data_IF_376551427633
#
_entry.id   IF_376551427633
#
_cell.length_a   1.000
_cell.length_b   1.000
_cell.length_c   1.000
_cell.angle_alpha   90.00
_cell.angle_beta   90.00
_cell.angle_gamma   90.00
#
_symmetry.space_group_name_H-M   'P 1'
#
loop_
_entity.id
_entity.type
_entity.pdbx_description
1 polymer ?
#
# COMPACT_ATOMS: atom_id res chain seq x y z
N UNK A 1 -37.03 -12.40 21.47
CA UNK A 1 -36.26 -11.52 20.51
C UNK A 1 -35.06 -11.32 21.48
N UNK A 2 -33.84 -11.78 20.87
CA UNK A 2 -32.96 -11.03 21.61
C UNK A 2 -32.36 -9.48 21.17
N UNK A 3 -31.84 -8.71 21.70
CA UNK A 3 -31.48 -7.14 21.02
C UNK A 3 -30.13 -7.33 20.28
N UNK A 4 -30.66 -6.55 19.48
CA UNK A 4 -29.00 -6.58 18.35
C UNK A 4 -28.48 -5.06 19.13
N UNK A 5 -26.60 -5.31 19.28
CA UNK A 5 -25.77 -5.11 20.12
C UNK A 5 -25.77 -3.73 18.69
N UNK A 6 -24.95 -2.68 19.16
CA UNK A 6 -25.21 -1.04 18.51
C UNK A 6 -23.28 -1.45 17.97
N UNK A 7 -22.64 -2.75 18.01
CA UNK A 7 -21.17 -2.49 18.18
C UNK A 7 -21.00 -3.34 16.22
N UNK A 8 -21.49 -3.69 15.54
CA UNK A 8 -21.70 -3.79 14.02
C UNK A 8 -21.90 -2.46 13.05
N UNK A 9 -22.45 -1.68 13.29
CA UNK A 9 -22.25 -0.16 12.46
C UNK A 9 -21.01 0.52 12.91
N UNK A 10 -20.40 0.64 13.31
CA UNK A 10 -19.02 1.36 13.51
C UNK A 10 -17.93 1.39 12.71
N UNK A 11 -18.07 -0.26 12.25
CA UNK A 11 -16.47 -0.54 11.72
C UNK A 11 -16.39 -0.76 10.19
N UNK A 12 -17.17 0.16 9.52
CA UNK A 12 -16.71 0.86 8.56
C UNK A 12 -16.05 2.07 8.07
N UNK A 13 -16.14 3.22 8.95
CA UNK A 13 -16.02 4.32 8.80
C UNK A 13 -14.50 5.07 9.42
N UNK A 14 -13.73 4.66 8.98
CA UNK A 14 -12.22 5.32 8.88
C UNK A 14 -11.39 5.35 8.04
N UNK A 15 -11.33 4.73 7.13
CA UNK A 15 -10.60 5.34 5.53
C UNK A 15 -11.26 5.73 4.36
N UNK A 16 -12.61 6.69 4.69
CA UNK A 16 -12.70 7.29 3.74
C UNK A 16 -13.82 8.47 4.28
N UNK A 17 -12.80 9.80 3.90
CA UNK A 17 -13.75 11.15 4.13
C UNK A 17 -12.10 11.76 3.32
N UNK A 18 -12.13 12.30 2.30
CA UNK A 18 -12.83 13.17 1.17
C UNK A 18 -12.07 12.61 -0.27
N UNK A 19 -12.85 13.56 -1.22
CA UNK A 19 -13.75 14.47 -1.73
C UNK A 19 -14.49 13.98 -2.89
N UNK A 20 -15.79 15.21 -2.78
CA UNK A 20 -16.65 15.04 -4.01
C UNK A 20 -16.31 15.78 -4.87
N UNK A 21 -16.18 15.55 -6.31
CA UNK A 21 -16.40 17.01 -6.76
C UNK A 21 -17.70 17.05 -7.60
N UNK A 22 -18.67 17.44 -7.71
CA UNK A 22 -19.32 18.04 -8.75
C UNK A 22 -19.57 17.31 -10.60
N UNK A 23 -20.52 16.77 -10.16
CA UNK A 23 -21.14 16.00 -11.38
C UNK A 23 -21.67 16.92 -13.06
N UNK A 24 -21.43 16.69 -13.72
CA UNK A 24 -21.44 17.15 -14.86
C UNK A 24 -21.49 16.07 -16.09
N UNK A 25 -22.53 15.76 -16.83
CA UNK A 25 -23.37 14.26 -17.31
C UNK A 25 -22.74 13.73 -18.29
N UNK A 26 -22.60 12.38 -18.02
CA UNK A 26 -21.85 11.22 -18.97
C UNK A 26 -22.81 10.75 -20.24
N UNK A 27 -22.46 11.71 -21.92
CA UNK A 27 -22.84 11.03 -22.50
C UNK A 27 -22.08 9.82 -23.13
N UNK A 28 -22.77 9.09 -22.83
CA UNK A 28 -22.53 7.60 -23.39
C UNK A 28 -22.25 7.77 -25.11
N UNK A 29 -21.51 7.41 -25.26
CA UNK A 29 -20.90 7.07 -26.77
C UNK A 29 -20.80 5.63 -26.94
N UNK A 30 -21.49 5.51 -27.63
CA UNK A 30 -21.65 3.51 -28.12
C UNK A 30 -20.32 3.39 -28.89
N UNK A 31 -19.67 2.71 -28.54
CA UNK A 31 -18.57 1.96 -29.42
C UNK A 31 -18.82 1.30 -30.74
N UNK A 32 -17.85 1.50 -31.79
CA UNK A 32 -18.10 0.73 -33.21
C UNK A 32 -17.31 -0.39 -33.17
N UNK A 33 -17.87 -1.77 -33.68
CA UNK A 33 -17.72 -2.80 -33.91
C UNK A 33 -16.48 -2.53 -34.77
N UNK A 34 -15.50 -4.12 -34.72
CA UNK A 34 -14.30 -4.27 -35.47
C UNK A 34 -14.66 -4.76 -36.80
N UNK A 35 -13.47 -3.88 -37.61
CA UNK A 35 -13.61 -4.62 -39.00
C UNK A 35 -12.44 -5.63 -39.23
N UNK A 36 -12.79 -6.84 -40.01
CA UNK A 36 -12.19 -7.79 -40.60
C UNK A 36 -10.38 -6.87 -40.89
N UNK A 37 -9.34 -8.17 -40.94
CA UNK A 37 -7.78 -7.80 -41.53
C UNK A 37 -8.11 -8.25 -42.94
N UNK A 38 -7.59 -7.85 -43.87
CA UNK A 38 -7.19 -8.58 -44.99
C UNK A 38 -5.76 -9.39 -45.16
N UNK A 39 -5.63 -9.93 -45.99
CA UNK A 39 -4.75 -11.24 -46.00
C UNK A 39 -3.38 -10.61 -46.41
N UNK A 40 -1.72 -11.54 -45.84
CA UNK A 40 -0.89 -12.40 -46.44
C UNK A 40 0.35 -11.51 -47.00
N UNK A 41 0.91 -11.02 -46.72
CA UNK A 41 2.41 -11.50 -47.82
C UNK A 41 4.00 -11.57 -46.66
N UNK A 42 4.58 -13.23 -47.08
CA UNK A 42 6.00 -13.40 -46.90
C UNK A 42 6.93 -13.02 -45.69
N UNK A 43 7.12 -14.27 -45.38
CA UNK A 43 8.50 -14.35 -44.28
C UNK A 43 9.89 -14.11 -45.06
N UNK A 44 10.72 -13.31 -44.28
CA UNK A 44 11.99 -13.66 -44.68
C UNK A 44 12.71 -13.81 -43.55
N UNK A 45 13.54 -15.05 -43.10
CA UNK A 45 14.21 -15.58 -42.26
C UNK A 45 15.29 -14.60 -41.74
N UNK A 46 15.64 -14.63 -40.42
CA UNK A 46 16.79 -14.48 -40.47
C UNK A 46 17.59 -15.32 -38.88
N UNK A 47 18.12 -16.01 -38.80
CA UNK A 47 18.81 -16.65 -37.93
C UNK A 47 19.71 -15.96 -37.00
N UNK A 48 19.66 -15.53 -35.26
CA UNK A 48 20.25 -14.80 -34.97
C UNK A 48 20.05 -16.02 -33.43
N UNK A 49 21.76 -16.72 -33.52
CA UNK A 49 21.81 -17.86 -32.28
C UNK A 49 22.22 -16.87 -31.08
N UNK A 50 21.22 -17.28 -30.14
CA UNK A 50 20.89 -16.43 -28.66
C UNK A 50 21.22 -17.06 -27.48
N UNK A 51 22.59 -17.27 -27.20
CA UNK A 51 23.18 -18.72 -26.04
C UNK A 51 21.92 -18.59 -25.34
N UNK A 52 21.63 -20.03 -24.41
CA UNK A 52 21.03 -20.04 -23.71
C UNK A 52 21.75 -20.30 -21.90
N UNK A 53 21.33 -18.80 -21.10
CA UNK A 53 22.05 -18.26 -20.09
C UNK A 53 21.23 -19.13 -18.75
N UNK A 54 22.03 -20.12 -18.18
CA UNK A 54 21.46 -21.03 -17.14
C UNK A 54 20.62 -20.27 -16.44
N UNK A 55 19.49 -21.17 -15.85
CA UNK A 55 18.21 -21.10 -14.87
C UNK A 55 19.00 -21.04 -13.87
N UNK A 56 19.31 -20.02 -12.43
CA UNK A 56 19.51 -20.32 -11.30
C UNK A 56 18.07 -20.10 -10.35
N UNK A 57 17.88 -21.38 -9.99
CA UNK A 57 16.75 -21.36 -9.09
C UNK A 57 17.23 -20.65 -7.76
N UNK A 58 16.35 -19.82 -7.25
CA UNK A 58 16.61 -19.02 -6.18
C UNK A 58 15.59 -19.96 -4.88
N UNK A 59 16.06 -20.56 -4.21
CA UNK A 59 15.78 -21.52 -3.42
C UNK A 59 15.18 -20.42 -1.99
N UNK A 60 13.88 -19.90 -2.27
CA UNK A 60 13.43 -19.19 -1.52
C UNK A 60 13.62 -19.66 0.52
N UNK A 61 14.01 -18.74 0.74
CA UNK A 61 14.63 -18.19 2.45
C UNK A 61 13.84 -18.90 3.44
N UNK A 62 14.09 -19.83 4.54
CA UNK A 62 12.60 -20.07 5.61
C UNK A 62 12.12 -18.70 5.91
N UNK A 63 11.06 -18.10 6.21
CA UNK A 63 10.02 -17.70 7.06
C UNK A 63 11.03 -17.12 8.40
N UNK A 64 11.74 -15.58 8.87
CA UNK A 64 11.84 -15.59 9.66
C UNK A 64 10.42 -15.62 10.21
N UNK A 65 10.90 -16.06 11.68
CA UNK A 65 9.52 -16.08 12.53
C UNK A 65 8.71 -14.73 12.74
N UNK A 66 7.25 -14.82 12.54
CA UNK A 66 6.64 -13.80 12.91
C UNK A 66 7.19 -13.19 14.51
N UNK A 67 6.87 -11.54 14.53
CA UNK A 67 7.34 -11.33 15.96
C UNK A 67 6.28 -11.56 16.94
N UNK A 68 6.20 -11.91 17.98
CA UNK A 68 5.29 -12.04 18.60
C UNK A 68 4.75 -10.62 19.16
N UNK A 69 3.27 -10.55 18.93
CA UNK A 69 2.47 -9.48 18.68
C UNK A 69 2.22 -8.46 20.06
N UNK A 70 2.48 -9.15 21.27
CA UNK A 70 2.87 -8.58 22.54
C UNK A 70 4.34 -8.18 22.96
N UNK A 71 5.33 -8.51 21.91
CA UNK A 71 7.19 -8.24 22.22
C UNK A 71 6.62 -7.10 21.35
N UNK A 72 6.33 -6.77 20.29
CA UNK A 72 6.02 -5.54 18.99
C UNK A 72 5.33 -4.59 19.80
N UNK A 73 4.79 -4.38 20.51
CA UNK A 73 3.68 -3.50 21.43
C UNK A 73 5.16 -3.02 22.28
N UNK A 74 5.47 -4.19 23.12
CA UNK A 74 6.74 -4.05 23.80
C UNK A 74 7.74 -2.88 23.73
N UNK A 75 8.40 -3.15 22.54
CA UNK A 75 9.69 -2.71 21.93
C UNK A 75 9.04 -1.34 21.78
N UNK A 76 8.16 -0.80 21.38
CA UNK A 76 7.80 0.60 20.74
C UNK A 76 6.90 1.64 21.79
N UNK A 77 6.90 1.10 23.62
CA UNK A 77 5.90 1.60 24.00
C UNK A 77 6.77 1.64 25.34
N UNK A 78 6.88 2.73 26.16
CA UNK A 78 6.90 2.73 27.53
C UNK A 78 5.78 2.85 28.66
N UNK A 79 5.62 1.85 29.51
CA UNK A 79 4.80 1.80 30.69
C UNK A 79 4.57 2.79 31.77
N UNK A 80 3.32 3.48 31.69
CA UNK A 80 2.92 4.13 33.12
C UNK A 80 2.73 3.96 34.04
N UNK A 81 3.33 4.58 34.92
CA UNK A 81 2.99 3.91 36.49
C UNK A 81 1.75 4.58 36.76
N UNK A 82 1.52 5.65 36.25
CA UNK A 82 0.18 6.49 36.36
C UNK A 82 -0.30 6.69 35.38
N UNK A 83 -1.75 6.42 34.81
CA UNK A 83 -2.63 6.75 34.13
C UNK A 83 -3.09 8.07 33.85
N UNK A 84 -3.17 8.79 32.75
CA UNK A 84 -3.45 10.38 32.84
C UNK A 84 -4.49 10.89 32.70
N UNK A 85 -5.39 11.49 32.98
CA UNK A 85 -6.69 11.67 32.68
C UNK A 85 -7.16 12.17 31.38
N UNK A 86 -6.77 11.11 30.47
CA UNK A 86 -6.95 11.81 28.68
C UNK A 86 -7.41 10.30 28.41
N UNK A 87 -8.52 10.65 27.33
CA UNK A 87 -9.04 9.18 26.53
C UNK A 87 -7.99 8.73 25.83
N UNK A 88 -8.32 7.30 25.64
CA UNK A 88 -7.51 6.44 24.50
C UNK A 88 -8.19 6.55 23.76
N UNK A 89 -8.13 7.62 22.17
CA UNK A 89 -8.85 7.48 21.21
C UNK A 89 -8.97 5.98 20.05
N UNK A 90 -8.70 4.83 20.87
CA UNK A 90 -8.81 3.40 19.95
C UNK A 90 -10.02 3.08 20.50
N UNK A 91 -10.01 3.34 21.97
CA UNK A 91 -11.57 2.64 22.32
C UNK A 91 -12.77 3.46 23.32
N UNK A 92 -12.39 4.86 22.93
CA UNK A 92 -12.69 6.27 23.36
C UNK A 92 -13.54 6.45 25.06
N UNK A 93 -12.36 5.22 26.07
CA UNK A 93 -12.52 5.50 27.29
C UNK A 93 -11.16 5.79 28.07
N UNK A 94 -11.20 6.65 29.31
CA UNK A 94 -10.34 7.04 29.48
C UNK A 94 -9.10 6.50 30.19
N UNK A 95 -7.91 6.65 29.97
CA UNK A 95 -6.71 5.73 30.34
C UNK A 95 -6.41 5.26 31.33
N UNK A 96 -7.03 5.75 32.46
CA UNK A 96 -7.22 5.62 34.35
C UNK A 96 -8.70 4.23 34.07
N UNK A 97 -9.09 4.12 33.24
CA UNK A 97 -10.09 2.92 33.30
C UNK A 97 -9.39 1.84 32.54
N UNK A 98 -10.50 0.80 32.73
CA UNK A 98 -9.79 -0.71 31.66
C UNK A 98 -10.29 -0.02 30.15
N UNK A 99 -9.65 -0.88 29.44
CA UNK A 99 -9.44 -0.63 27.91
C UNK A 99 -10.99 -1.49 27.22
N UNK A 100 -11.11 -0.66 26.69
CA UNK A 100 -12.61 -1.14 25.56
C UNK A 100 -12.60 -2.06 25.09
N UNK A 101 -11.23 -3.26 24.87
CA UNK A 101 -10.86 -4.04 24.57
C UNK A 101 -10.66 -5.12 25.16
N UNK A 102 -10.93 -5.14 26.50
CA UNK A 102 -10.58 -6.06 27.22
C UNK A 102 -10.80 -7.86 26.98
N UNK A 103 -12.34 -7.47 26.70
CA UNK A 103 -12.41 -8.98 26.82
C UNK A 103 -12.70 -9.58 25.71
N UNK A 104 -12.63 -8.64 24.45
CA UNK A 104 -12.13 -9.71 23.34
C UNK A 104 -10.59 -9.61 22.57
N UNK A 105 -9.47 -9.06 23.39
CA UNK A 105 -8.27 -9.31 23.55
C UNK A 105 -7.39 -9.73 24.17
N UNK A 106 -7.44 -11.52 24.32
CA UNK A 106 -6.78 -12.08 25.01
C UNK A 106 -4.93 -12.07 24.89
N UNK A 107 -4.89 -11.32 26.17
CA UNK A 107 -2.88 -11.34 26.35
C UNK A 107 -2.83 -12.20 28.00
N UNK A 108 -1.66 -13.03 27.31
CA UNK A 108 -0.97 -13.36 28.54
C UNK A 108 -0.20 -12.50 29.71
N UNK A 109 0.45 -11.38 29.12
CA UNK A 109 1.47 -10.44 29.92
C UNK A 109 0.80 -8.94 30.22
N UNK A 110 -0.03 -8.98 29.24
CA UNK A 110 -1.01 -7.16 29.53
C UNK A 110 -1.77 -7.25 30.07
N UNK A 111 -2.06 -6.66 30.84
CA UNK A 111 -3.31 -6.62 32.22
C UNK A 111 -3.87 -5.57 31.40
N UNK A 112 -5.69 -5.41 31.56
CA UNK A 112 -6.49 -4.43 31.33
C UNK A 112 -7.12 -3.25 31.69
N UNK A 113 -5.62 -2.70 32.12
CA UNK A 113 -5.71 -1.35 32.74
C UNK A 113 -3.99 -0.74 32.07
N UNK A 114 -3.26 -1.39 31.99
CA UNK A 114 -1.83 -1.46 31.14
C UNK A 114 -2.22 -0.03 30.36
N UNK A 115 -1.43 0.83 30.94
CA UNK A 115 -1.29 2.19 29.66
C UNK A 115 0.42 1.98 29.46
N UNK A 116 0.41 2.82 28.06
CA UNK A 116 1.96 3.07 27.33
C UNK A 116 1.78 4.12 26.73
N UNK A 117 2.88 4.83 26.95
CA UNK A 117 3.66 5.81 25.57
C UNK A 117 4.47 5.32 24.72
N UNK A 118 4.00 5.99 23.18
CA UNK A 118 4.79 5.03 21.89
C UNK A 118 6.33 5.92 22.35
N UNK A 119 7.26 5.22 21.83
CA UNK A 119 8.60 5.83 22.58
C UNK A 119 9.00 7.01 21.81
N UNK A 120 8.05 7.63 20.63
CA UNK A 120 8.73 8.89 19.64
C UNK A 120 7.78 9.59 19.22
N UNK A 121 6.65 9.69 19.79
CA UNK A 121 5.52 10.62 19.48
C UNK A 121 4.88 10.52 20.85
N UNK A 122 5.16 9.86 21.80
CA UNK A 122 4.66 10.02 23.03
C UNK A 122 3.00 9.92 23.42
N UNK A 123 2.65 9.87 22.44
CA UNK A 123 1.00 9.50 22.31
C UNK A 123 0.49 8.24 23.35
N UNK A 124 -0.39 8.57 24.01
CA UNK A 124 -0.72 7.18 25.34
C UNK A 124 -1.64 6.32 24.94
N UNK A 125 -1.66 5.02 24.95
CA UNK A 125 -3.03 4.40 24.50
C UNK A 125 -3.15 3.11 25.83
N UNK A 126 -4.33 2.49 25.88
CA UNK A 126 -4.09 1.35 26.78
C UNK A 126 -2.82 0.40 26.01
N UNK A 127 -2.48 -0.69 26.42
CA UNK A 127 -1.48 -1.36 25.68
C UNK A 127 -2.31 -2.52 25.17
N UNK A 128 -3.55 -3.03 25.50
CA UNK A 128 -4.29 -3.91 24.84
C UNK A 128 -4.96 -3.14 23.74
N UNK A 129 -5.13 -1.77 23.53
CA UNK A 129 -5.89 -1.24 22.45
C UNK A 129 -4.99 -1.74 21.15
N UNK A 130 -3.45 -1.03 21.43
CA UNK A 130 -2.29 -1.42 20.97
C UNK A 130 -2.28 -2.63 19.98
N UNK A 131 -2.60 -3.78 20.90
CA UNK A 131 -2.43 -5.45 21.05
C UNK A 131 -3.46 -5.35 19.75
N UNK A 132 -4.57 -5.17 20.14
CA UNK A 132 -5.75 -5.77 19.20
C UNK A 132 -5.90 -4.55 17.94
N UNK A 133 -5.45 -3.57 18.02
CA UNK A 133 -5.16 -2.59 16.56
C UNK A 133 -4.19 -3.30 15.92
N UNK A 134 -2.66 -4.19 16.30
CA UNK A 134 -1.92 -4.54 15.96
C UNK A 134 -1.85 -6.00 14.96
N UNK A 135 -2.94 -6.68 16.10
CA UNK A 135 -3.50 -8.02 15.37
C UNK A 135 -4.42 -8.00 14.64
N UNK A 136 -5.48 -7.38 14.16
CA UNK A 136 -5.79 -7.26 13.15
C UNK A 136 -5.68 -6.28 11.68
N UNK A 137 -4.01 -5.56 12.02
CA UNK A 137 -3.24 -5.80 10.88
C UNK A 137 -2.29 -6.69 10.11
N UNK A 138 -1.59 -6.26 9.38
CA UNK A 138 -0.88 -7.21 8.56
C UNK A 138 0.54 -7.57 9.51
N UNK A 139 0.75 -7.64 10.71
CA UNK A 139 1.39 -7.94 12.05
C UNK A 139 2.90 -8.40 11.58
N UNK A 140 3.28 -6.89 10.39
CA UNK A 140 4.82 -7.32 10.08
C UNK A 140 6.03 -6.54 10.81
N UNK A 141 5.90 -6.73 12.32
CA UNK A 141 6.43 -5.95 13.37
C UNK A 141 6.53 -4.50 13.25
N UNK A 142 5.57 -3.64 12.15
CA UNK A 142 6.05 -2.18 12.54
C UNK A 142 4.36 -1.79 13.42
N UNK A 143 4.74 -0.47 14.02
CA UNK A 143 3.23 -0.10 14.58
C UNK A 143 3.21 1.39 14.02
N UNK A 144 2.14 1.51 13.42
CA UNK A 144 2.07 2.75 12.97
C UNK A 144 1.02 3.50 14.63
N UNK A 145 1.72 4.91 14.97
CA UNK A 145 0.80 5.28 15.63
C UNK A 145 -1.06 5.97 15.38
N UNK A 146 -2.14 5.54 16.15
CA UNK A 146 -3.19 6.07 15.11
C UNK A 146 -3.73 7.53 15.70
N UNK A 147 -2.87 8.22 16.27
CA UNK A 147 -3.23 9.55 16.50
C UNK A 147 -2.07 10.59 15.33
N UNK A 148 -0.71 10.00 15.56
CA UNK A 148 0.07 10.77 14.76
C UNK A 148 0.69 10.47 13.20
N UNK A 149 0.49 8.91 13.26
CA UNK A 149 0.72 8.32 11.80
C UNK A 149 2.36 7.81 12.24
N UNK A 150 2.97 8.48 13.00
CA UNK A 150 4.47 7.86 12.79
C UNK A 150 4.41 6.42 12.97
N UNK A 151 5.52 6.34 12.43
CA UNK A 151 6.03 4.65 12.35
C UNK A 151 7.22 4.11 12.93
N UNK A 152 6.24 3.11 13.00
CA UNK A 152 7.66 2.22 14.50
C UNK A 152 8.19 1.03 14.16
N UNK A 153 9.47 0.50 13.85
CA UNK A 153 9.93 -0.48 12.76
C UNK A 153 9.69 -0.22 11.17
N UNK A 154 10.01 -1.22 10.29
CA UNK A 154 9.91 -1.00 9.25
C UNK A 154 8.66 -1.67 8.50
N UNK A 155 7.69 -0.67 8.27
CA UNK A 155 6.32 -0.94 7.27
C UNK A 155 6.49 -1.45 6.18
N UNK A 156 6.13 -2.83 6.03
CA UNK A 156 5.75 -3.43 5.23
C UNK A 156 4.35 -3.59 4.64
N UNK A 157 3.97 -3.97 3.46
CA UNK A 157 2.33 -4.43 2.45
C UNK A 157 2.14 -5.91 2.68
N UNK A 158 0.87 -6.16 1.94
CA UNK A 158 0.30 -7.31 1.75
C UNK A 158 0.56 -7.23 -0.36
N UNK A 159 1.28 -6.52 -0.67
CA UNK A 159 1.69 -6.64 -2.15
C UNK A 159 1.91 -8.43 -2.72
N UNK A 160 1.40 -8.85 -3.27
CA UNK A 160 1.14 -10.35 -4.24
C UNK A 160 2.62 -10.23 -5.08
N UNK A 161 3.35 -11.49 -5.11
CA UNK A 161 4.45 -11.37 -5.79
C UNK A 161 4.57 -10.89 -7.40
N UNK A 162 5.42 -10.71 -7.91
CA UNK A 162 4.91 -9.91 -9.52
C UNK A 162 6.70 -9.43 -9.82
N UNK A 163 6.43 -8.57 -10.96
CA UNK A 163 7.98 -7.75 -11.35
C UNK A 163 7.61 -5.87 -11.56
N UNK A 164 8.68 -5.69 -11.32
CA UNK A 164 8.67 -4.01 -11.29
C UNK A 164 10.01 -3.98 -12.47
N UNK A 165 9.99 -3.31 -13.34
CA UNK A 165 10.64 -3.45 -14.24
C UNK A 165 10.48 -1.54 -14.65
N UNK A 166 11.88 -1.03 -15.16
CA UNK A 166 12.50 0.21 -15.15
C UNK A 166 13.15 0.68 -16.55
N UNK A 167 12.30 1.36 -17.38
CA UNK A 167 13.35 1.87 -19.05
C UNK A 167 12.74 3.64 -18.37
N UNK A 168 13.71 4.04 -19.71
CA UNK A 168 14.08 5.12 -20.22
C UNK A 168 13.86 5.46 -21.43
N UNK A 169 12.91 6.74 -21.71
CA UNK A 169 13.30 6.88 -23.44
C UNK A 169 13.61 8.49 -23.29
N UNK A 170 14.16 9.24 -24.45
CA UNK A 170 13.81 10.59 -24.74
C UNK A 170 13.05 10.96 -24.53
N UNK A 171 11.99 10.99 -25.12
CA UNK A 171 10.30 11.77 -25.34
C UNK A 171 9.96 12.45 -23.76
N UNK A 172 9.73 13.65 -23.99
CA UNK A 172 9.80 14.16 -22.60
C UNK A 172 8.00 13.70 -22.50
N UNK A 173 7.76 14.27 -20.98
CA UNK A 173 6.22 14.28 -20.05
C UNK A 173 5.94 15.56 -20.83
N UNK A 174 4.04 16.02 -20.89
CA UNK A 174 3.81 17.57 -21.12
C UNK A 174 4.30 18.24 -19.32
N UNK A 175 4.90 19.59 -19.52
CA UNK A 175 5.00 20.05 -18.00
C UNK A 175 6.64 19.84 -18.06
N UNK A 176 7.68 18.56 -18.49
CA UNK A 176 8.76 18.35 -18.67
C UNK A 176 9.75 18.37 -19.54
N UNK A 177 9.62 19.54 -20.54
CA UNK A 177 10.08 19.49 -21.71
C UNK A 177 11.57 19.37 -21.77
N UNK A 178 12.18 19.87 -20.86
CA UNK A 178 13.55 19.72 -19.90
C UNK A 178 13.90 18.48 -19.87
N UNK A 179 13.71 17.17 -20.29
CA UNK A 179 14.06 15.88 -19.33
C UNK A 179 13.01 15.16 -20.06
N UNK A 180 13.84 13.60 -20.44
CA UNK A 180 13.05 12.35 -21.03
C UNK A 180 12.45 11.74 -19.98
N UNK A 181 11.90 10.76 -20.38
CA UNK A 181 10.49 10.37 -19.48
C UNK A 181 11.12 8.64 -18.73
N UNK A 182 10.92 8.33 -17.28
CA UNK A 182 11.34 7.14 -16.73
C UNK A 182 10.05 6.14 -17.18
N UNK A 183 9.63 5.17 -17.75
CA UNK A 183 8.54 4.22 -17.59
C UNK A 183 9.07 2.98 -16.55
N UNK A 184 7.84 2.57 -15.76
CA UNK A 184 7.67 1.98 -14.60
C UNK A 184 6.37 1.11 -15.11
N UNK A 185 7.36 -0.56 -15.46
CA UNK A 185 6.10 -1.24 -15.38
C UNK A 185 6.30 -2.44 -14.69
N UNK A 186 4.47 -2.17 -13.87
CA UNK A 186 4.47 -3.64 -13.06
C UNK A 186 3.76 -4.32 -13.44
N UNK A 187 4.14 -5.74 -13.22
CA UNK A 187 2.72 -6.73 -13.69
C UNK A 187 3.45 -7.93 -12.87
N UNK A 188 1.95 -8.23 -11.83
CA UNK A 188 1.73 -9.35 -10.67
C UNK A 188 0.77 -9.86 -11.31
N UNK A 189 0.66 -11.44 -11.54
CA UNK A 189 -0.07 -11.94 -12.21
C UNK A 189 -1.43 -12.79 -10.89
N UNK A 190 -2.64 -13.15 -11.63
CA UNK A 190 -3.57 -13.32 -10.50
C UNK A 190 -2.90 -14.96 -10.01
N UNK A 191 -3.31 -14.86 -8.46
CA UNK A 191 -2.73 -15.85 -7.51
C UNK A 191 -3.84 -16.58 -6.32
N UNK A 192 -3.69 -17.09 -5.36
CA UNK A 192 -4.22 -17.78 -4.02
C UNK A 192 -3.47 -16.41 -3.13
N UNK A 193 -4.33 -15.98 -2.56
CA UNK A 193 -4.31 -15.25 -1.15
C UNK A 193 -3.66 -16.17 0.21
N UNK A 194 -2.57 -15.82 0.51
CA UNK A 194 -1.64 -15.88 1.69
C UNK A 194 -2.38 -15.28 3.35
N UNK A 195 -1.48 -16.18 4.40
CA UNK A 195 -2.18 -15.40 5.39
C UNK A 195 -2.08 -13.71 5.59
N UNK A 196 -1.68 -12.57 5.32
CA UNK A 196 -1.58 -11.30 5.39
C UNK A 196 -3.03 -10.96 4.07
N UNK A 197 -3.63 -11.55 3.78
CA UNK A 197 -4.58 -11.09 2.94
C UNK A 197 -6.48 -11.29 3.34
N UNK A 198 -6.97 -10.72 2.91
CA UNK A 198 -8.43 -10.38 3.41
C UNK A 198 -9.12 -12.21 3.81
N UNK A 199 -8.72 -12.96 2.44
CA UNK A 199 -9.69 -14.19 2.60
C UNK A 199 -8.12 -14.77 2.26
N UNK A 200 -7.68 -15.64 2.97
CA UNK A 200 -6.41 -16.34 2.73
C UNK A 200 -6.93 -17.99 2.29
N UNK A 201 -6.05 -18.28 0.90
CA UNK A 201 -6.80 -19.65 0.52
C UNK A 201 -7.54 -19.46 -1.07
N UNK A 202 -8.15 -18.42 -0.30
CA UNK A 202 -9.06 -17.79 -1.76
C UNK A 202 -8.41 -17.20 -3.34
N UNK A 203 -8.76 -17.54 -3.92
CA UNK A 203 -8.13 -16.76 -5.18
C UNK A 203 -8.16 -15.49 -5.25
N UNK A 204 -7.28 -14.39 -5.81
CA UNK A 204 -7.18 -13.15 -6.28
C UNK A 204 -7.11 -12.89 -7.17
N UNK A 205 -7.88 -12.03 -8.55
CA UNK A 205 -7.69 -11.17 -9.85
C UNK A 205 -6.50 -10.09 -9.63
N UNK A 206 -5.81 -9.96 -10.70
CA UNK A 206 -5.31 -8.89 -10.84
C UNK A 206 -5.35 -8.48 -12.38
N UNK A 207 -6.08 -7.74 -12.71
CA UNK A 207 -6.84 -6.53 -13.79
C UNK A 207 -5.86 -5.62 -14.14
N UNK A 208 -5.61 -5.37 -15.61
CA UNK A 208 -4.93 -4.02 -16.22
C UNK A 208 -3.17 -4.32 -16.13
N UNK A 209 -3.07 -5.40 -15.56
CA UNK A 209 -1.60 -6.32 -15.91
C UNK A 209 -1.18 -6.34 -17.27
N UNK A 210 0.40 -5.91 -17.56
CA UNK A 210 1.22 -4.83 -16.67
C UNK A 210 0.36 -3.66 -16.70
N UNK A 211 0.81 -3.04 -15.54
CA UNK A 211 0.33 -1.29 -15.80
C UNK A 211 1.83 -0.74 -15.88
N UNK A 212 1.29 0.02 -16.55
CA UNK A 212 2.82 1.31 -17.06
C UNK A 212 2.24 3.03 -16.47
N UNK A 213 3.32 3.02 -16.05
CA UNK A 213 3.39 4.48 -14.64
C UNK A 213 4.87 5.07 -15.33
N UNK A 214 4.60 6.43 -15.68
CA UNK A 214 5.50 7.52 -16.25
C UNK A 214 6.01 8.55 -14.98
N UNK A 215 7.22 8.79 -15.11
CA UNK A 215 7.90 9.71 -14.12
C UNK A 215 8.60 10.75 -15.16
N UNK A 216 8.79 11.94 -14.56
CA UNK A 216 10.38 12.40 -15.83
C UNK A 216 11.50 12.45 -15.14
N UNK A 217 12.52 12.22 -16.54
CA UNK A 217 13.90 11.84 -16.23
C UNK A 217 14.64 12.98 -16.04
N UNK A 218 14.44 13.99 -14.19
CA UNK A 218 14.88 14.89 -13.69
C UNK A 218 15.14 14.07 -12.60
N UNK A 219 16.17 15.53 -11.65
CA UNK A 219 16.99 14.83 -10.34
C UNK A 219 15.37 14.53 -9.68
N UNK A 220 14.51 14.98 -9.78
CA UNK A 220 13.26 14.60 -8.62
C UNK A 220 12.30 13.24 -8.91
N UNK A 221 12.49 13.18 -10.21
CA UNK A 221 11.69 11.78 -10.71
C UNK A 221 12.60 10.75 -10.63
N UNK A 222 13.94 10.73 -10.27
CA UNK A 222 14.40 9.89 -10.19
C UNK A 222 15.13 9.89 -8.61
N UNK A 223 14.82 10.13 -8.10
CA UNK A 223 14.68 10.27 -6.37
C UNK A 223 13.80 9.46 -6.05
N UNK A 224 12.14 9.62 -6.19
CA UNK A 224 10.68 9.16 -6.38
C UNK A 224 11.08 7.86 -7.20
N UNK A 225 11.56 7.46 -8.27
CA UNK A 225 11.81 6.09 -8.75
C UNK A 225 12.69 5.33 -7.85
N UNK A 226 13.66 6.03 -6.95
CA UNK A 226 14.45 5.44 -6.07
C UNK A 226 13.77 5.00 -5.36
N UNK A 227 12.86 5.45 -4.16
CA UNK A 227 11.99 5.24 -3.20
C UNK A 227 10.97 4.83 -3.24
N UNK A 228 10.39 4.42 -4.60
CA UNK A 228 9.44 3.62 -5.45
C UNK A 228 10.00 2.22 -5.57
N UNK A 229 11.66 1.81 -5.46
CA UNK A 229 11.77 0.74 -5.50
C UNK A 229 11.71 0.20 -3.89
N UNK A 230 12.22 1.18 -3.08
CA UNK A 230 12.19 0.68 -1.74
C UNK A 230 10.39 0.03 -1.52
N UNK A 231 9.71 0.87 -1.77
CA UNK A 231 8.13 0.71 -1.65
C UNK A 231 7.89 -0.98 -2.14
N UNK A 232 7.92 -0.71 -3.37
CA UNK A 232 8.40 -2.33 -3.99
C UNK A 232 8.82 -3.50 -3.19
N UNK A 233 9.88 -3.13 -2.96
CA UNK A 233 10.86 -4.70 -2.07
C UNK A 233 9.72 -4.36 -0.72
N UNK A 234 9.41 -3.48 0.02
CA UNK A 234 8.78 -3.39 1.27
C UNK A 234 7.40 -3.96 1.07
N UNK A 235 6.76 -4.36 0.00
CA UNK A 235 5.41 -4.57 -0.77
C UNK A 235 4.14 -3.76 -0.48
N UNK A 236 4.33 -2.65 -0.66
CA UNK A 236 3.65 -1.30 -0.07
C UNK A 236 3.22 -0.59 -1.56
N UNK A 237 3.42 -0.78 -2.94
CA UNK A 237 2.65 -0.53 -3.72
C UNK A 237 1.29 -0.73 -4.32
N UNK A 238 0.96 -2.37 -4.29
CA UNK A 238 -0.17 -2.92 -4.39
C UNK A 238 -0.87 -3.52 -2.99
N UNK A 239 -1.72 -3.99 -3.21
CA UNK A 239 -2.34 -4.70 -2.04
C UNK A 239 -3.61 -6.03 -2.97
N UNK A 240 -4.25 -6.62 -2.02
CA UNK A 240 -5.08 -7.14 -1.91
C UNK A 240 -6.54 -6.59 -1.86
N UNK A 241 -7.75 -6.28 -2.45
CA UNK A 241 -8.31 -5.77 -1.64
C UNK A 241 -9.80 -5.42 -2.66
N UNK A 242 -10.37 -4.50 -2.58
CA UNK A 242 -11.55 -3.64 -3.13
C UNK A 242 -11.19 -3.05 -4.28
N UNK A 243 -11.63 -3.20 -5.53
CA UNK A 243 -11.63 -2.18 -6.67
C UNK A 243 -12.33 -0.33 -6.58
N UNK A 244 -11.85 0.34 -6.54
CA UNK A 244 -12.90 1.58 -6.19
C UNK A 244 -13.47 1.94 -7.49
N UNK A 245 -13.03 1.55 -8.50
CA UNK A 245 -13.59 1.96 -10.02
C UNK A 245 -14.81 0.85 -10.60
N UNK A 246 -14.11 -0.65 -9.97
CA UNK A 246 -15.13 -1.61 -10.68
C UNK A 246 -16.36 -2.24 -9.23
N UNK A 247 -15.76 -2.32 -8.04
CA UNK A 247 -16.48 -2.70 -7.10
C UNK A 247 -15.98 -4.51 -6.68
N UNK A 248 -14.86 -4.82 -7.51
CA UNK A 248 -14.61 -6.49 -7.81
C UNK A 248 -13.62 -6.04 -6.13
N UNK A 249 -14.17 -7.42 -5.60
CA UNK A 249 -13.55 -8.27 -4.63
C UNK A 249 -12.24 -8.92 -4.72
N UNK A 250 -11.55 -8.80 -3.81
CA UNK A 250 -10.51 -10.25 -4.03
C UNK A 250 -9.67 -9.67 -5.48
N UNK A 251 -9.12 -8.74 -5.61
CA UNK A 251 -8.36 -8.30 -6.62
C UNK A 251 -7.33 -7.26 -6.42
N UNK A 252 -5.95 -7.29 -6.81
CA UNK A 252 -5.08 -6.38 -7.13
C UNK A 252 -5.12 -4.61 -7.73
N UNK A 253 -5.23 -4.19 -6.16
CA UNK A 253 -5.59 -2.72 -6.06
C UNK A 253 -3.75 -1.97 -5.82
N UNK A 254 -4.41 -0.49 -5.91
CA UNK A 254 -3.17 0.68 -5.83
C UNK A 254 -3.15 0.78 -4.25
N UNK A 255 -2.15 0.99 -3.40
CA UNK A 255 -2.06 0.95 -2.53
C UNK A 255 -1.23 2.41 -1.66
N UNK A 256 -2.19 3.16 -1.56
CA UNK A 256 -2.12 4.67 -1.26
C UNK A 256 -0.75 5.45 -1.67
N UNK A 257 0.00 4.92 -2.81
CA UNK A 257 0.85 5.68 -3.57
C UNK A 257 0.57 5.81 -5.12
N UNK A 258 0.24 7.01 -5.15
CA UNK A 258 -0.39 7.37 -6.30
C UNK A 258 0.49 7.47 -7.72
N UNK A 259 0.35 7.23 -9.03
CA UNK A 259 0.80 6.66 -10.19
C UNK A 259 0.72 7.27 -11.13
N UNK A 260 1.32 7.99 -12.02
CA UNK A 260 0.70 8.73 -13.43
C UNK A 260 0.72 7.62 -14.53
N UNK A 261 -0.36 7.16 -14.99
CA UNK A 261 -0.92 5.90 -15.80
C UNK A 261 -0.94 6.21 -17.35
N UNK A 262 -0.97 7.33 -17.54
CA UNK A 262 -1.13 8.51 -18.91
C UNK A 262 -0.21 9.79 -19.04
N UNK A 263 0.86 8.94 -20.02
CA UNK A 263 1.31 10.42 -20.74
C UNK A 263 1.10 11.56 -20.71
N UNK A 264 -0.17 11.62 -22.31
CA UNK A 264 0.27 12.84 -23.34
C UNK A 264 -1.41 13.98 -22.64
N UNK A 265 -2.23 13.36 -21.67
CA UNK A 265 -3.41 13.84 -21.08
C UNK A 265 -3.92 13.68 -19.55
N UNK A 266 -4.33 14.40 -19.31
CA UNK A 266 -4.60 14.15 -17.76
C UNK A 266 -6.37 14.56 -17.90
N UNK A 267 -6.40 13.76 -18.59
CA UNK A 267 -8.52 13.45 -18.62
C UNK A 267 -9.23 12.74 -17.52
N UNK A 268 -8.29 11.68 -17.29
CA UNK A 268 -8.82 10.80 -16.29
C UNK A 268 -7.99 11.13 -14.75
N UNK A 269 -7.72 11.88 -15.12
CA UNK A 269 -6.64 12.68 -13.36
C UNK A 269 -5.83 11.86 -13.11
N UNK A 270 -5.18 10.58 -13.73
CA UNK A 270 -3.69 10.21 -13.67
C UNK A 270 -2.64 10.43 -14.91
N UNK A 271 -2.96 11.49 -15.50
CA UNK A 271 -1.54 11.83 -16.52
C UNK A 271 -1.10 13.52 -16.14
N UNK A 272 -0.28 13.67 -17.12
CA UNK A 272 -0.06 15.11 -17.30
C UNK A 272 -0.42 16.14 -18.45
N UNK A 273 -0.40 17.39 -17.97
CA UNK A 273 0.53 17.63 -16.86
C UNK A 273 0.07 18.06 -15.54
N UNK A 274 1.16 17.74 -14.60
CA UNK A 274 0.60 17.81 -12.98
C UNK A 274 1.84 18.21 -12.32
N UNK A 275 1.75 19.87 -12.06
CA UNK A 275 2.77 20.42 -11.43
C UNK A 275 3.40 19.84 -9.68
N UNK A 276 2.10 19.06 -8.83
CA UNK A 276 2.19 19.05 -7.70
C UNK A 276 2.69 17.58 -7.50
N UNK A 277 2.22 16.73 -8.81
CA UNK A 277 2.75 15.13 -8.87
C UNK A 277 4.16 14.58 -7.91
N UNK A 278 5.21 15.31 -8.29
CA UNK A 278 6.56 14.69 -7.65
C UNK A 278 6.56 15.25 -6.01
N UNK A 279 5.47 16.21 -5.89
CA UNK A 279 5.67 16.43 -4.34
C UNK A 279 5.00 16.20 -3.75
N UNK A 280 3.02 15.23 -3.78
CA UNK A 280 2.86 14.43 -4.01
C UNK A 280 2.89 13.10 -3.25
N UNK A 281 3.54 12.36 -4.40
CA UNK A 281 3.87 11.08 -4.16
C UNK A 281 5.30 10.39 -3.13
N UNK A 282 5.92 11.75 -2.99
CA UNK A 282 6.90 11.88 -2.26
C UNK A 282 6.47 12.01 -0.54
N UNK A 283 5.12 12.78 -0.47
CA UNK A 283 4.77 12.77 0.95
C UNK A 283 3.58 11.28 1.32
N UNK A 284 3.07 10.84 -0.06
CA UNK A 284 2.52 9.92 0.38
C UNK A 284 3.65 8.39 0.36
N UNK A 285 4.90 8.48 0.08
CA UNK A 285 6.15 7.41 0.18
C UNK A 285 6.12 7.61 1.72
N UNK A 286 6.53 9.03 1.91
CA UNK A 286 7.30 9.10 3.41
C UNK A 286 5.70 8.97 4.23
N UNK A 287 4.13 9.25 4.01
CA UNK A 287 3.44 8.62 5.19
C UNK A 287 3.25 7.30 5.26
N UNK A 288 4.05 6.15 3.88
CA UNK A 288 4.21 4.71 4.60
C UNK A 288 5.87 4.86 4.54
N UNK A 289 6.09 5.47 5.45
CA UNK A 289 7.95 5.19 6.14
C UNK A 289 8.97 5.24 4.83
N UNK A 290 8.80 5.47 3.60
CA UNK A 290 9.50 5.09 2.55
C UNK A 290 10.14 7.09 2.27
N UNK A 291 11.58 7.08 3.23
CA UNK A 291 11.80 8.42 2.88
C UNK A 291 13.24 8.08 2.46
N UNK A 292 14.00 9.47 1.89
CA UNK A 292 15.29 9.26 1.95
C UNK A 292 16.34 8.57 2.25
N UNK A 293 16.33 8.39 3.73
CA UNK A 293 16.95 7.72 4.55
C UNK A 293 17.05 6.49 4.43
N UNK A 294 16.06 5.93 3.40
CA UNK A 294 16.25 4.31 3.23
C UNK A 294 16.64 4.16 2.38
N UNK A 295 17.05 5.39 1.40
CA UNK A 295 18.59 5.12 0.09
C UNK A 295 20.00 4.88 0.85
N UNK A 296 20.26 5.32 1.87
CA UNK A 296 21.71 5.60 2.66
C UNK A 296 22.15 4.27 3.35
N UNK A 297 20.65 3.56 3.34
CA UNK A 297 20.57 1.69 3.96
C UNK A 297 21.36 1.16 3.10
N UNK A 298 21.19 0.68 1.84
CA UNK A 298 20.70 -0.16 0.58
C UNK A 298 22.55 -0.40 0.39
#
# INVERSE_FOLDING_TARGET
MPKSSRVQQALAGMTSVLMSAIGLPVCLSRAPQPASPPASCLASKSHSSVKRLRKMSMKGGTPKPEPEPEQVIRNYTEELKTAQDEDCIICMEKLSMVSGYSDVTNSKSIGPVAVGRLTKCSHAFHLLCLLAMYCNGNKDGSLQCPSCKTIYGEKTGTQPRGKMEVFSFHVSLPGHEDCGTILIVYNIPHGIQGPEHPNPGKPFTARGFPRQCYLPDNAQGRKVLELLKVAWKRRLIFTVGTSSTTGETDTVVWNEIHHKTEMDRNVTGHGYPDPNYLQNVLAELAAQGVTEDCLEQQ
#
